data_IF_643765134744
#
_entry.id   IF_643765134744
#
_cell.length_a   1.000
_cell.length_b   1.000
_cell.length_c   1.000
_cell.angle_alpha   90.00
_cell.angle_beta   90.00
_cell.angle_gamma   90.00
#
_symmetry.space_group_name_H-M   'P 1'
#
loop_
_entity.id
_entity.type
_entity.pdbx_description
1 polymer ?
#
# COMPACT_ATOMS: atom_id res chain seq x y z
N UNK A 1 5.05 3.78 32.21
CA UNK A 1 3.94 3.67 31.06
C UNK A 1 4.38 2.94 29.89
N UNK A 2 5.76 3.52 29.39
CA UNK A 2 5.47 3.53 27.76
C UNK A 2 6.37 1.87 27.67
N UNK A 3 7.21 1.31 28.43
CA UNK A 3 7.74 0.21 28.03
C UNK A 3 6.84 -1.10 28.42
N UNK A 4 5.46 -0.82 28.69
CA UNK A 4 4.58 -2.30 29.14
C UNK A 4 3.80 -2.14 27.84
N UNK A 5 3.44 -1.49 27.24
CA UNK A 5 3.25 -1.55 25.54
C UNK A 5 3.45 -1.67 24.34
N UNK A 6 4.89 -0.74 24.50
CA UNK A 6 5.89 -1.57 23.47
C UNK A 6 6.43 -2.97 23.47
N UNK A 7 6.15 -3.50 24.66
CA UNK A 7 6.23 -5.37 24.57
C UNK A 7 5.23 -5.94 24.36
N UNK A 8 4.19 -5.33 24.06
CA UNK A 8 2.43 -5.77 23.29
C UNK A 8 2.56 -5.85 22.10
N UNK A 9 2.91 -4.91 21.38
CA UNK A 9 3.68 -4.57 20.20
C UNK A 9 4.29 -5.68 19.39
N UNK A 10 5.03 -6.71 20.26
CA UNK A 10 6.13 -7.51 19.61
C UNK A 10 5.41 -8.61 19.27
N UNK A 11 4.37 -8.74 19.86
CA UNK A 11 3.63 -10.23 19.32
C UNK A 11 2.57 -10.23 18.73
N UNK A 12 2.07 -8.69 18.38
CA UNK A 12 0.86 -8.83 17.28
C UNK A 12 1.39 -8.80 15.99
N UNK A 13 2.35 -7.90 15.03
CA UNK A 13 2.60 -7.59 14.32
C UNK A 13 3.62 -8.84 13.58
N UNK A 14 4.13 -9.48 14.40
CA UNK A 14 4.56 -10.99 14.26
C UNK A 14 4.15 -11.83 13.57
N UNK A 15 3.05 -12.44 14.61
CA UNK A 15 1.90 -13.62 14.51
C UNK A 15 1.32 -13.32 13.97
N UNK A 16 0.18 -11.85 13.79
CA UNK A 16 -0.55 -11.33 12.49
C UNK A 16 -0.09 -11.91 10.99
N UNK A 17 1.10 -11.26 10.75
CA UNK A 17 1.93 -11.36 9.37
C UNK A 17 2.39 -13.21 9.28
N UNK A 18 2.56 -13.69 9.76
CA UNK A 18 2.96 -15.15 10.05
C UNK A 18 1.39 -16.14 10.24
N UNK A 19 0.71 -15.37 10.73
CA UNK A 19 -0.68 -16.18 10.07
C UNK A 19 -1.51 -15.81 8.69
N UNK A 20 -1.08 -14.88 8.31
CA UNK A 20 -1.63 -14.61 7.30
C UNK A 20 -1.05 -14.77 6.20
N UNK A 21 -0.02 -15.98 6.45
CA UNK A 21 0.98 -16.32 5.30
C UNK A 21 0.73 -17.43 4.74
N UNK A 22 -0.02 -18.20 5.96
CA UNK A 22 -0.30 -19.64 5.15
C UNK A 22 -1.64 -19.82 4.82
N UNK A 23 -2.90 -18.99 4.32
CA UNK A 23 -3.26 -18.64 3.50
C UNK A 23 -3.99 -17.75 2.31
N UNK A 24 -4.49 -18.41 0.79
CA UNK A 24 -4.83 -17.87 0.05
C UNK A 24 -5.47 -16.90 0.27
N UNK A 25 -4.95 -15.22 0.13
CA UNK A 25 -6.19 -14.46 0.10
C UNK A 25 -5.84 -13.77 -1.03
N UNK A 26 -7.31 -13.25 -1.25
CA UNK A 26 -8.26 -12.39 -2.70
C UNK A 26 -7.08 -11.61 -2.79
N UNK A 27 -6.60 -11.53 -4.31
CA UNK A 27 -5.71 -10.58 -4.91
C UNK A 27 -6.03 -11.06 -6.24
N UNK A 28 -6.40 -9.51 -6.50
CA UNK A 28 -6.05 -9.27 -8.02
C UNK A 28 -5.01 -8.66 -9.13
N UNK A 29 -5.07 -9.57 -9.82
CA UNK A 29 -3.46 -9.45 -10.71
C UNK A 29 -4.30 -7.91 -11.64
N UNK A 30 -3.25 -7.00 -11.39
CA UNK A 30 -3.15 -6.05 -11.77
C UNK A 30 -2.03 -5.99 -13.41
N UNK A 31 -3.22 -6.16 -14.56
CA UNK A 31 -2.71 -6.35 -16.20
C UNK A 31 -2.37 -4.65 -16.02
N UNK A 32 -1.39 -4.18 -17.16
CA UNK A 32 -0.78 -3.23 -17.05
C UNK A 32 -1.14 -2.90 -18.58
N UNK A 33 -2.63 -2.97 -18.86
CA UNK A 33 -3.13 -2.51 -20.03
C UNK A 33 -4.43 -1.93 -19.80
N UNK A 34 -4.39 -0.92 -19.03
CA UNK A 34 -4.94 0.27 -18.99
C UNK A 34 -5.84 0.92 -20.81
N UNK A 35 -6.89 0.07 -21.38
CA UNK A 35 -7.65 0.58 -22.71
C UNK A 35 -8.00 2.08 -22.28
N UNK A 36 -7.06 2.94 -22.99
CA UNK A 36 -7.71 4.63 -23.12
C UNK A 36 -9.24 4.21 -24.20
N UNK A 37 -10.28 3.78 -23.75
CA UNK A 37 -11.71 3.97 -24.24
C UNK A 37 -11.42 5.20 -24.15
N UNK A 38 -12.41 6.06 -25.21
CA UNK A 38 -12.77 7.27 -25.37
C UNK A 38 -12.18 8.60 -26.01
N UNK A 39 -12.51 8.40 -27.74
CA UNK A 39 -12.48 9.87 -28.39
C UNK A 39 -13.50 10.08 -27.96
N UNK A 40 -13.15 11.20 -27.68
CA UNK A 40 -14.12 12.48 -27.17
C UNK A 40 -13.90 13.10 -28.79
N UNK A 41 -15.30 12.95 -29.31
CA UNK A 41 -15.38 14.28 -30.75
C UNK A 41 -15.98 15.24 -29.69
N UNK A 42 -15.65 16.55 -29.59
CA UNK A 42 -15.66 18.00 -29.51
C UNK A 42 -16.81 18.09 -30.66
N UNK A 43 -18.22 18.55 -29.83
CA UNK A 43 -19.36 18.39 -30.52
C UNK A 43 -18.98 20.29 -30.51
N UNK A 44 -18.67 21.37 -31.08
CA UNK A 44 -18.54 22.38 -31.43
C UNK A 44 -17.55 22.61 -32.34
N UNK A 45 -18.03 22.70 -33.70
CA UNK A 45 -17.73 22.91 -34.53
C UNK A 45 -16.68 23.97 -35.12
N UNK A 46 -15.60 24.35 -33.67
CA UNK A 46 -14.47 25.58 -34.22
C UNK A 46 -13.38 24.43 -34.56
N UNK A 47 -12.17 24.96 -35.21
CA UNK A 47 -11.15 24.93 -35.61
C UNK A 47 -9.71 24.80 -34.79
N UNK A 48 -10.08 23.95 -34.15
CA UNK A 48 -8.20 24.13 -33.23
C UNK A 48 -6.97 24.76 -34.11
N UNK A 49 -6.38 25.59 -33.64
CA UNK A 49 -5.29 26.47 -34.33
C UNK A 49 -3.78 25.20 -34.53
N UNK A 50 -3.38 25.08 -35.26
CA UNK A 50 -2.12 23.79 -35.99
C UNK A 50 -1.34 24.11 -34.85
N UNK A 51 -0.65 24.22 -33.93
CA UNK A 51 0.49 24.43 -33.28
C UNK A 51 1.59 23.36 -33.90
N UNK A 52 2.89 24.85 -34.11
CA UNK A 52 3.97 24.23 -35.28
C UNK A 52 4.90 23.37 -34.51
N UNK A 53 4.96 22.10 -35.51
CA UNK A 53 5.45 21.30 -35.08
C UNK A 53 7.30 21.52 -34.97
N UNK A 54 7.41 21.74 -33.86
CA UNK A 54 8.55 22.25 -33.25
C UNK A 54 9.32 20.91 -32.86
N UNK A 55 9.92 19.90 -33.21
CA UNK A 55 10.52 18.72 -32.74
C UNK A 55 11.35 18.46 -31.85
N UNK A 56 10.53 18.12 -30.39
CA UNK A 56 11.24 17.31 -29.51
C UNK A 56 12.23 15.88 -29.85
N UNK A 57 13.19 16.06 -30.32
CA UNK A 57 13.90 14.65 -30.31
C UNK A 57 14.73 14.91 -28.83
N UNK A 58 14.17 13.55 -27.90
CA UNK A 58 14.49 13.21 -26.80
C UNK A 58 14.26 11.36 -26.94
N UNK A 59 15.78 10.98 -27.27
CA UNK A 59 15.94 9.79 -26.62
C UNK A 59 15.44 9.03 -26.38
N UNK A 60 14.50 7.98 -27.61
CA UNK A 60 14.27 6.44 -27.06
C UNK A 60 15.40 5.75 -26.64
N UNK A 61 15.86 5.66 -25.59
CA UNK A 61 16.52 4.72 -24.61
C UNK A 61 15.83 3.50 -24.66
N UNK A 62 16.40 1.99 -24.78
CA UNK A 62 15.89 1.24 -24.88
C UNK A 62 16.07 0.80 -23.01
N UNK A 63 15.37 0.10 -22.74
CA UNK A 63 15.98 -1.19 -21.97
C UNK A 63 14.41 -2.10 -21.44
N UNK A 64 14.00 -3.19 -22.07
CA UNK A 64 13.24 -3.65 -21.90
C UNK A 64 13.23 -4.15 -20.01
N UNK A 65 12.32 -3.89 -19.57
CA UNK A 65 12.26 -4.63 -17.68
C UNK A 65 10.60 -5.25 -18.32
N UNK A 66 11.04 -6.36 -17.98
CA UNK A 66 9.96 -7.09 -17.99
C UNK A 66 9.18 -6.91 -16.18
N UNK A 67 7.70 -6.38 -16.77
CA UNK A 67 7.17 -5.68 -15.52
C UNK A 67 6.79 -7.00 -15.08
N UNK A 68 7.42 -6.83 -14.07
CA UNK A 68 6.85 -8.39 -12.76
C UNK A 68 5.44 -7.72 -12.72
N UNK A 69 4.36 -8.58 -12.91
CA UNK A 69 3.23 -8.33 -12.58
C UNK A 69 2.77 -8.01 -10.89
N UNK A 70 2.17 -7.02 -10.62
CA UNK A 70 2.30 -6.28 -9.41
C UNK A 70 1.17 -7.04 -8.89
N UNK A 71 0.95 -7.57 -7.78
CA UNK A 71 -0.37 -8.26 -6.52
C UNK A 71 -0.89 -7.38 -6.25
N UNK A 72 -2.17 -6.81 -6.27
CA UNK A 72 -2.97 -5.42 -5.25
C UNK A 72 -3.86 -6.36 -4.57
N UNK A 73 -3.69 -5.62 -3.10
CA UNK A 73 -4.86 -6.09 -2.23
C UNK A 73 -6.08 -5.28 -2.42
N UNK A 74 -7.29 -6.28 -2.53
CA UNK A 74 -8.47 -6.33 -2.49
C UNK A 74 -9.07 -5.43 -1.68
N UNK A 75 -10.60 -5.01 -1.44
CA UNK A 75 -11.21 -4.26 -0.30
C UNK A 75 -11.41 -5.33 0.97
N UNK A 76 -11.88 -6.52 0.38
CA UNK A 76 -12.07 -8.04 1.24
C UNK A 76 -10.90 -8.59 2.02
N UNK A 77 -9.81 -8.60 1.56
CA UNK A 77 -8.40 -8.89 2.14
C UNK A 77 -7.83 -7.51 3.14
N UNK A 78 -8.23 -6.62 2.86
CA UNK A 78 -7.81 -5.13 3.50
C UNK A 78 -9.14 -5.79 5.16
N UNK A 79 -10.13 -5.73 4.43
CA UNK A 79 -11.18 -6.26 6.23
C UNK A 79 -10.75 -7.36 6.65
N UNK A 80 -10.48 -8.31 6.24
CA UNK A 80 -9.93 -9.80 6.83
C UNK A 80 -8.68 -9.44 7.61
N UNK A 81 -7.55 -8.79 6.86
CA UNK A 81 -6.25 -8.80 7.80
C UNK A 81 -6.66 -7.45 9.10
N UNK A 82 -7.61 -6.68 8.64
CA UNK A 82 -8.60 -5.75 10.15
C UNK A 82 -9.02 -6.42 11.06
N UNK A 83 -9.61 -7.09 10.52
CA UNK A 83 -10.31 -7.89 11.59
C UNK A 83 -9.39 -9.43 12.01
N UNK A 84 -8.25 -9.46 12.02
CA UNK A 84 -7.20 -10.70 12.09
C UNK A 84 -6.47 -9.65 13.33
N UNK A 85 -6.53 -7.75 13.04
CA UNK A 85 -5.64 -7.52 13.52
C UNK A 85 -6.39 -7.00 15.21
N UNK A 86 -7.88 -6.88 14.79
CA UNK A 86 -8.09 -6.94 16.12
C UNK A 86 -8.68 -7.91 16.43
N UNK A 87 -8.80 -9.14 16.44
CA UNK A 87 -9.13 -10.26 16.79
C UNK A 87 -7.58 -10.59 18.32
N UNK A 88 -6.38 -10.34 17.62
CA UNK A 88 -5.22 -10.60 17.99
C UNK A 88 -4.91 -9.31 19.39
N UNK A 89 -5.75 -8.61 19.24
CA UNK A 89 -5.53 -7.26 19.86
C UNK A 89 -6.92 -7.70 21.20
N UNK A 90 -8.04 -8.13 21.17
CA UNK A 90 -8.78 -8.53 21.80
C UNK A 90 -7.97 -9.43 22.73
N UNK A 91 -7.66 -10.55 21.94
CA UNK A 91 -6.89 -11.70 22.87
C UNK A 91 -5.91 -11.02 24.15
N UNK A 92 -5.23 -9.77 23.76
CA UNK A 92 -4.72 -9.21 24.59
C UNK A 92 -5.04 -8.62 25.75
N UNK A 93 -6.00 -7.27 25.35
CA UNK A 93 -6.31 -6.29 26.19
C UNK A 93 -7.62 -6.44 26.78
N UNK A 94 -8.64 -7.99 26.39
CA UNK A 94 -9.92 -8.29 26.87
C UNK A 94 -10.97 -7.02 26.29
N UNK A 95 -10.29 -5.91 25.42
CA UNK A 95 -11.32 -5.12 24.85
C UNK A 95 -11.82 -5.22 23.81
N UNK A 96 -13.21 -5.13 23.88
CA UNK A 96 -13.81 -5.43 22.39
C UNK A 96 -13.69 -4.40 21.14
N UNK A 97 -12.79 -4.40 19.90
CA UNK A 97 -12.77 -2.75 19.29
C UNK A 97 -13.65 -3.48 18.55
N UNK A 98 -15.05 -2.28 17.51
CA UNK A 98 -15.84 -2.38 16.23
C UNK A 98 -15.14 -2.64 15.25
N UNK A 99 -14.93 -3.31 14.31
CA UNK A 99 -14.70 -3.73 13.19
C UNK A 99 -15.14 -3.08 12.02
N UNK A 100 -15.60 -1.39 12.48
CA UNK A 100 -16.56 -0.64 11.91
C UNK A 100 -15.53 -0.02 10.64
N UNK A 101 -16.41 0.40 9.38
CA UNK A 101 -15.34 1.09 8.71
C UNK A 101 -15.83 2.61 8.84
N UNK A 102 -15.00 3.34 9.34
CA UNK A 102 -15.78 4.91 9.23
C UNK A 102 -15.83 5.36 7.88
N UNK A 103 -14.51 5.37 6.99
CA UNK A 103 -14.82 6.33 5.64
C UNK A 103 -14.62 5.07 4.33
N UNK A 104 -15.60 4.65 4.21
CA UNK A 104 -15.27 4.06 2.98
C UNK A 104 -14.29 4.18 1.62
N UNK A 105 -15.22 5.97 1.38
CA UNK A 105 -14.07 6.45 0.75
C UNK A 105 -12.64 6.34 0.67
N UNK A 106 -11.93 6.72 1.58
CA UNK A 106 -10.60 6.75 1.92
C UNK A 106 -10.40 5.07 1.92
N UNK A 107 -10.84 4.04 2.09
CA UNK A 107 -9.98 3.08 2.05
C UNK A 107 -9.91 2.96 0.16
N UNK A 108 -11.06 3.22 -0.44
CA UNK A 108 -10.77 2.44 -2.07
C UNK A 108 -9.71 3.59 -2.35
N UNK A 109 -9.92 5.13 -1.98
CA UNK A 109 -8.41 5.94 -2.34
C UNK A 109 -7.46 5.30 -2.26
N UNK A 110 -6.98 4.87 -0.64
CA UNK A 110 -5.99 4.22 -0.79
C UNK A 110 -5.48 2.64 -1.34
N UNK A 111 -6.48 1.75 -1.70
CA UNK A 111 -6.25 0.93 -2.69
C UNK A 111 -5.85 1.46 -4.10
N UNK A 112 -6.31 2.52 -4.81
CA UNK A 112 -6.43 3.07 -6.11
C UNK A 112 -4.92 3.85 -6.39
N UNK A 113 -4.42 4.65 -5.36
CA UNK A 113 -3.02 4.87 -5.40
C UNK A 113 -2.18 5.01 -5.66
N UNK A 114 -1.66 3.07 -5.24
CA UNK A 114 -0.80 2.69 -5.62
C UNK A 114 -0.82 2.33 -7.25
N UNK A 115 -1.79 2.13 -7.55
CA UNK A 115 -2.30 2.03 -9.03
C UNK A 115 -2.21 3.34 -9.77
N UNK A 116 -2.34 4.78 -9.50
CA UNK A 116 -1.93 5.98 -10.07
C UNK A 116 -1.22 6.09 -11.62
N UNK A 117 -1.98 6.72 -12.25
CA UNK A 117 -0.98 7.13 -13.33
C UNK A 117 -0.98 8.58 -13.31
N UNK A 118 0.12 9.24 -13.82
CA UNK A 118 -0.25 10.74 -14.12
C UNK A 118 0.94 10.72 -15.57
N UNK A 119 0.38 11.51 -16.65
CA UNK A 119 0.63 11.25 -17.62
C UNK A 119 1.32 10.38 -18.33
N UNK A 120 0.43 9.27 -18.23
CA UNK A 120 1.09 7.66 -19.05
C UNK A 120 2.14 7.21 -18.11
N UNK A 121 2.57 8.18 -16.95
CA UNK A 121 3.77 7.44 -16.49
C UNK A 121 3.35 6.47 -14.91
N UNK A 122 3.54 5.64 -14.09
CA UNK A 122 3.41 5.14 -12.99
C UNK A 122 3.68 6.49 -12.09
N UNK A 123 2.87 7.08 -11.22
CA UNK A 123 3.39 7.92 -10.14
C UNK A 123 4.17 7.17 -8.72
N UNK A 124 3.96 5.63 -8.51
CA UNK A 124 5.17 5.35 -8.13
C UNK A 124 5.76 4.22 -8.48
N UNK A 125 6.42 4.42 -9.11
CA UNK A 125 7.55 2.87 -10.27
C UNK A 125 7.74 1.74 -9.15
N UNK A 126 8.29 2.11 -8.01
CA UNK A 126 8.91 0.77 -6.83
C UNK A 126 7.88 0.47 -6.37
N UNK A 127 7.99 -1.05 -6.17
CA UNK A 127 7.27 -1.97 -5.35
C UNK A 127 7.10 -0.81 -3.63
N UNK A 128 8.43 -0.69 -2.86
CA UNK A 128 7.82 0.20 -1.93
C UNK A 128 7.53 1.16 -2.02
N UNK A 129 7.31 2.09 -3.23
CA UNK A 129 6.58 3.22 -3.27
C UNK A 129 5.31 2.88 -3.06
N UNK A 130 4.71 2.03 -3.77
CA UNK A 130 3.46 1.65 -3.72
C UNK A 130 3.05 1.05 -2.20
N UNK A 131 3.82 0.07 -1.80
CA UNK A 131 3.27 -0.26 -0.39
C UNK A 131 3.32 0.78 0.55
N UNK A 132 4.26 1.77 0.60
CA UNK A 132 3.94 2.96 1.57
C UNK A 132 3.29 3.82 0.99
N UNK A 133 2.78 4.40 0.18
CA UNK A 133 1.39 4.97 0.10
C UNK A 133 0.14 4.42 0.37
N UNK A 134 0.04 2.84 0.04
CA UNK A 134 -0.97 2.00 0.50
C UNK A 134 -1.15 2.37 2.11
N UNK A 135 0.01 1.96 3.29
CA UNK A 135 0.16 2.23 4.30
C UNK A 135 -0.13 3.85 4.90
N UNK A 136 0.75 4.80 3.83
CA UNK A 136 0.66 5.86 4.60
C UNK A 136 -1.02 6.65 4.56
N UNK A 137 -1.72 5.94 3.75
CA UNK A 137 -2.81 6.83 3.42
C UNK A 137 -4.10 5.60 4.09
N UNK A 138 -3.92 4.62 4.56
CA UNK A 138 -4.61 3.71 5.50
C UNK A 138 -4.78 4.50 6.94
N UNK A 139 -3.12 4.71 7.07
CA UNK A 139 -3.06 5.11 8.76
C UNK A 139 -3.81 6.43 8.60
N UNK A 140 -3.14 7.60 7.75
CA UNK A 140 -4.26 9.14 7.75
C UNK A 140 -5.08 9.26 7.85
N UNK A 141 -5.97 8.62 6.74
CA UNK A 141 -7.01 8.28 6.48
C UNK A 141 -7.86 7.72 7.49
N UNK A 142 -7.97 7.40 8.57
CA UNK A 142 -8.69 7.10 9.77
C UNK A 142 -10.15 6.12 9.23
N UNK A 143 -9.58 4.98 8.83
CA UNK A 143 -10.33 4.44 7.58
C UNK A 143 -10.63 3.52 8.53
N UNK A 144 -10.94 3.09 9.96
CA UNK A 144 -11.15 2.31 11.45
C UNK A 144 -11.95 2.94 12.00
N UNK A 145 -12.51 2.88 13.02
CA UNK A 145 -12.63 3.07 14.25
C UNK A 145 -11.44 2.80 15.31
N UNK A 146 -10.48 1.88 14.92
CA UNK A 146 -9.55 1.35 15.74
C UNK A 146 -8.49 0.87 15.16
N UNK A 147 -7.15 0.61 15.52
CA UNK A 147 -6.41 -0.18 15.04
C UNK A 147 -5.63 0.31 13.99
N UNK A 148 -5.98 1.74 13.18
CA UNK A 148 -5.39 1.90 11.68
C UNK A 148 -3.60 2.01 11.69
N UNK A 149 -3.50 2.60 12.74
CA UNK A 149 -1.63 1.90 13.25
C UNK A 149 -1.01 0.86 12.68
N UNK A 150 -1.88 -0.42 12.97
CA UNK A 150 -2.01 -1.85 12.98
C UNK A 150 -1.78 -2.49 11.60
N UNK A 151 -3.23 -1.70 11.30
CA UNK A 151 -3.52 -2.12 10.10
C UNK A 151 -3.19 -2.13 8.96
N UNK A 152 -2.67 -0.46 8.73
CA UNK A 152 -2.31 -0.17 7.68
C UNK A 152 -0.53 -0.67 7.23
N UNK A 153 0.00 -1.01 8.60
CA UNK A 153 1.54 -1.57 8.74
C UNK A 153 1.24 -3.01 8.29
N UNK A 154 0.42 -3.59 8.86
CA UNK A 154 0.29 -4.91 8.11
C UNK A 154 -0.26 -5.38 6.58
N UNK A 155 -1.36 -4.40 6.08
CA UNK A 155 -1.41 -4.35 4.61
C UNK A 155 -0.09 -4.31 3.74
N UNK A 156 1.10 -3.29 4.18
CA UNK A 156 1.74 -3.15 3.66
C UNK A 156 2.51 -4.19 3.58
N UNK A 157 3.35 -5.13 4.92
CA UNK A 157 3.68 -6.57 5.06
C UNK A 157 3.15 -7.40 4.12
N UNK A 158 1.78 -7.54 4.30
CA UNK A 158 1.16 -8.47 3.37
C UNK A 158 1.30 -8.14 1.82
N UNK A 159 1.17 -7.31 1.26
CA UNK A 159 0.82 -6.39 -0.01
C UNK A 159 2.53 -6.73 -0.57
N UNK A 160 4.20 -6.34 0.41
CA UNK A 160 5.10 -6.88 0.18
C UNK A 160 5.87 -8.30 0.12
N UNK A 161 4.64 -8.95 0.98
CA UNK A 161 4.73 -10.67 1.04
C UNK A 161 4.39 -11.14 -0.78
N UNK A 162 2.97 -11.09 -1.07
CA UNK A 162 2.88 -11.17 -2.21
C UNK A 162 3.60 -10.98 -3.36
N UNK A 163 4.32 -10.41 -3.51
CA UNK A 163 4.83 -9.92 -3.81
C UNK A 163 6.32 -10.13 -4.41
N UNK A 164 6.49 -11.14 -3.64
CA UNK A 164 7.73 -11.97 -3.42
C UNK A 164 9.28 -11.21 -1.96
N UNK A 165 8.57 -10.27 -1.40
CA UNK A 165 9.07 -9.69 0.11
C UNK A 165 9.14 -10.09 1.42
N UNK A 166 10.30 -10.18 2.49
CA UNK A 166 9.98 -10.83 3.56
C UNK A 166 9.77 -9.46 4.15
N UNK A 167 9.13 -8.73 4.78
CA UNK A 167 9.42 -7.95 6.01
C UNK A 167 9.96 -8.44 7.44
N UNK A 168 11.45 -7.51 7.90
CA UNK A 168 11.69 -8.65 8.87
C UNK A 168 12.47 -7.37 10.35
N UNK A 169 11.74 -5.99 10.29
CA UNK A 169 11.89 -5.25 11.28
C UNK A 169 11.46 -5.77 12.49
N UNK A 170 11.79 -5.21 13.33
CA UNK A 170 11.36 -5.28 14.88
C UNK A 170 10.03 -4.75 14.85
N UNK A 171 9.23 -4.87 15.93
CA UNK A 171 7.91 -4.61 15.88
C UNK A 171 7.92 -2.81 16.96
N UNK A 172 9.21 -2.87 17.60
CA UNK A 172 9.31 -1.50 18.64
C UNK A 172 9.64 -0.27 16.69
N UNK A 173 10.54 -0.65 15.95
CA UNK A 173 10.13 0.27 14.59
C UNK A 173 9.20 -0.03 13.80
N UNK A 174 8.59 -0.83 13.77
CA UNK A 174 7.31 -0.50 13.03
C UNK A 174 6.13 0.10 13.70
N UNK A 175 6.57 0.13 15.26
CA UNK A 175 5.74 0.93 15.81
C UNK A 175 6.06 2.26 15.70
N UNK A 176 7.32 2.77 16.30
CA UNK A 176 8.09 3.93 15.85
C UNK A 176 7.89 4.86 14.66
N UNK A 177 7.51 3.68 13.25
CA UNK A 177 7.59 4.11 11.93
C UNK A 177 5.72 4.64 11.84
N UNK A 178 4.98 3.71 12.27
CA UNK A 178 3.89 3.74 12.14
C UNK A 178 2.96 5.54 12.77
N UNK A 179 3.66 5.50 13.95
CA UNK A 179 3.49 7.00 14.93
C UNK A 179 4.07 7.42 14.08
N UNK A 180 5.31 7.88 13.66
CA UNK A 180 5.77 8.65 13.00
C UNK A 180 4.85 9.14 11.40
N UNK A 181 4.52 8.21 10.74
CA UNK A 181 3.32 8.51 9.89
C UNK A 181 2.46 8.87 10.23
N UNK A 182 1.38 8.31 11.10
CA UNK A 182 0.78 9.06 11.72
C UNK A 182 0.37 10.75 12.16
N UNK A 183 1.50 11.47 12.86
CA UNK A 183 2.15 12.39 12.98
C UNK A 183 2.53 13.07 11.90
N UNK A 184 2.96 12.76 10.72
CA UNK A 184 2.88 13.30 9.16
C UNK A 184 4.49 13.49 8.98
N UNK A 185 5.31 13.17 10.35
CA UNK A 185 6.85 13.28 10.22
C UNK A 185 7.67 12.43 8.66
N UNK A 186 7.14 11.52 8.16
CA UNK A 186 7.21 11.11 7.47
C UNK A 186 7.02 11.17 6.01
N UNK A 187 7.68 11.43 4.53
CA UNK A 187 7.47 10.93 3.76
C UNK A 187 7.38 9.66 3.16
N UNK A 188 6.47 9.84 1.57
CA UNK A 188 6.63 8.38 1.26
C UNK A 188 7.64 8.03 0.94
N UNK A 189 8.60 8.48 0.28
CA UNK A 189 9.80 8.46 -0.43
C UNK A 189 10.79 7.81 0.84
N UNK A 190 10.62 8.30 2.57
CA UNK A 190 11.10 7.89 3.60
C UNK A 190 10.63 6.17 3.97
N UNK A 191 9.57 6.20 4.58
CA UNK A 191 8.63 5.50 4.49
C UNK A 191 9.02 3.56 3.49
N UNK A 192 8.83 4.42 1.86
CA UNK A 192 9.23 3.06 1.14
C UNK A 192 11.02 2.75 1.12
N UNK A 193 12.09 4.01 1.51
CA UNK A 193 13.58 3.59 1.95
C UNK A 193 13.15 2.90 3.36
N UNK A 194 12.67 2.95 4.04
CA UNK A 194 12.88 1.92 4.95
C UNK A 194 12.24 0.63 5.41
N UNK A 195 11.23 0.89 4.21
CA UNK A 195 10.65 -1.18 4.24
C UNK A 195 11.22 -1.45 3.01
N UNK A 196 12.29 -0.77 2.27
CA UNK A 196 12.94 -1.78 1.75
C UNK A 196 14.03 -1.92 2.25
N UNK A 197 14.79 -1.38 3.14
CA UNK A 197 15.90 -1.59 3.89
C UNK A 197 15.69 -2.59 5.30
N UNK A 198 14.19 -2.69 5.83
CA UNK A 198 13.48 -3.88 6.24
C UNK A 198 13.32 -5.29 5.74
N UNK A 199 13.49 -5.20 4.20
CA UNK A 199 12.80 -6.30 3.59
C UNK A 199 13.95 -7.49 2.62
N UNK A 200 13.42 -8.33 3.04
CA UNK A 200 14.34 -9.09 2.30
C UNK A 200 13.62 -9.98 1.06
N UNK A 201 14.38 -10.05 -0.44
CA UNK A 201 13.35 -11.18 -1.34
C UNK A 201 13.12 -12.17 -0.79
N UNK A 202 12.36 -13.21 -0.98
CA UNK A 202 11.64 -14.46 -0.48
C UNK A 202 12.46 -15.07 -1.79
N UNK A 203 12.86 -15.92 -1.98
CA UNK A 203 13.29 -16.88 -3.14
C UNK A 203 12.80 -18.30 -2.47
N UNK A 204 11.23 -18.32 -3.41
CA UNK A 204 10.90 -19.40 -3.60
C UNK A 204 11.65 -20.53 -4.37
N UNK A 205 12.03 -21.08 -3.31
CA UNK A 205 12.77 -22.57 -4.45
C UNK A 205 11.74 -23.73 -5.10
#
# INVERSE_FOLDING_TARGET
MKRSYRKRARSTYSKVAKSLSKRRLNVERGSTHGEIKGRQRCGCGRKVPSVSRRGYKGEQNAIGKTSKEVRYLTKEAVKEIHLRVLSETEKKTHVHERPHILNPSMLEMALELPKKRLYGRELYPDLFEKAAVLMRELIVGHVFEAANKRTGYICAVVFLRQNGYAVTSRAEEAEDLTIGIATGRYDIKYIAKWLKKHSRRISNH
#
